data_IF_420881589579
#
_entry.id   IF_420881589579
#
_cell.length_a   1.000
_cell.length_b   1.000
_cell.length_c   1.000
_cell.angle_alpha   90.00
_cell.angle_beta   90.00
_cell.angle_gamma   90.00
#
_symmetry.space_group_name_H-M   'P 1'
#
loop_
_entity.id
_entity.type
_entity.pdbx_description
1 polymer ?
#
# COMPACT_ATOMS: atom_id res chain seq x y z
N UNK A 1 21.94 10.52 -10.63
CA UNK A 1 21.62 9.98 -9.21
C UNK A 1 20.03 9.60 -8.68
N UNK A 2 19.42 10.01 -8.85
CA UNK A 2 17.91 9.97 -8.52
C UNK A 2 17.73 8.46 -9.38
N UNK A 3 17.30 8.22 -10.44
CA UNK A 3 17.20 6.78 -11.50
C UNK A 3 17.86 5.75 -10.73
N UNK A 4 18.88 6.18 -10.53
CA UNK A 4 20.02 5.02 -10.38
C UNK A 4 19.52 4.59 -8.62
N UNK A 5 19.20 5.58 -7.46
CA UNK A 5 18.94 4.94 -6.16
C UNK A 5 17.33 4.31 -6.56
N UNK A 6 16.77 4.67 -7.32
CA UNK A 6 15.24 4.23 -7.63
C UNK A 6 15.57 2.89 -8.00
N UNK A 7 16.41 2.36 -8.96
CA UNK A 7 16.57 1.27 -9.58
C UNK A 7 17.10 -0.24 -8.52
N UNK A 8 18.44 0.47 -8.01
CA UNK A 8 18.88 0.03 -6.77
C UNK A 8 17.86 -0.25 -5.51
N UNK A 9 17.01 0.73 -5.18
CA UNK A 9 16.04 -0.03 -3.84
C UNK A 9 14.40 -0.45 -4.97
N UNK A 10 14.68 -0.59 -6.29
CA UNK A 10 13.86 -1.55 -6.78
C UNK A 10 14.09 -3.25 -6.53
N UNK A 11 15.30 -3.70 -6.88
CA UNK A 11 15.77 -5.25 -6.50
C UNK A 11 15.67 -5.34 -5.19
N UNK A 12 15.25 -4.39 -4.31
CA UNK A 12 15.24 -5.26 -3.05
C UNK A 12 13.66 -6.17 -3.25
N UNK A 13 12.78 -5.93 -3.97
CA UNK A 13 11.65 -6.96 -4.40
C UNK A 13 10.55 -6.79 -3.47
N UNK A 14 10.88 -5.46 -2.71
CA UNK A 14 9.92 -5.33 -1.42
C UNK A 14 9.07 -3.72 -1.76
N UNK A 15 7.78 -3.79 -1.44
CA UNK A 15 6.44 -3.09 -2.10
C UNK A 15 7.12 -1.85 -1.09
N UNK A 16 7.76 -2.15 0.35
CA UNK A 16 7.83 -0.68 1.29
C UNK A 16 8.90 -0.56 1.32
N UNK A 17 10.00 -0.68 0.19
CA UNK A 17 11.40 -0.28 -0.19
C UNK A 17 11.36 0.91 -1.14
N UNK A 18 11.70 2.18 -0.61
CA UNK A 18 11.71 3.04 -1.56
C UNK A 18 12.26 3.69 -1.42
N UNK A 19 13.04 4.81 -2.33
CA UNK A 19 13.65 5.79 -2.65
C UNK A 19 13.28 6.92 -3.52
N UNK A 20 12.94 8.37 -2.72
CA UNK A 20 12.09 9.21 -2.86
C UNK A 20 12.88 10.53 -3.23
N UNK A 21 13.21 11.27 -3.91
CA UNK A 21 13.53 12.50 -4.41
C UNK A 21 12.90 13.39 -4.35
N UNK A 22 12.44 14.45 -3.11
CA UNK A 22 11.91 15.50 -3.41
C UNK A 22 12.34 16.65 -4.46
N UNK A 23 13.20 16.76 -4.82
CA UNK A 23 13.96 17.79 -5.93
C UNK A 23 13.50 16.92 -7.33
N UNK A 24 13.39 15.73 -7.19
CA UNK A 24 13.08 15.01 -9.06
C UNK A 24 11.43 15.85 -8.91
N UNK A 25 10.93 15.66 -7.71
CA UNK A 25 9.74 15.73 -8.16
C UNK A 25 9.79 16.99 -8.61
N UNK A 26 9.54 17.84 -7.61
CA UNK A 26 9.68 19.69 -7.86
C UNK A 26 10.13 20.09 -9.26
N UNK A 27 11.31 19.37 -9.79
CA UNK A 27 11.53 20.05 -11.29
C UNK A 27 10.48 18.45 -12.36
N UNK A 28 10.19 17.43 -11.96
CA UNK A 28 9.34 16.94 -13.32
C UNK A 28 7.71 16.75 -12.83
N UNK A 29 7.00 17.23 -11.80
CA UNK A 29 6.21 17.73 -11.28
C UNK A 29 5.19 16.17 -10.41
N UNK A 30 4.69 16.85 -9.71
CA UNK A 30 3.77 15.43 -8.76
C UNK A 30 2.48 15.06 -9.67
N UNK A 31 2.26 15.85 -10.88
CA UNK A 31 0.64 16.25 -11.33
C UNK A 31 0.20 15.12 -11.97
N UNK A 32 -0.62 14.43 -12.63
CA UNK A 32 -1.11 13.43 -13.60
C UNK A 32 -2.54 13.83 -13.47
N UNK A 33 -2.80 14.75 -14.62
CA UNK A 33 -4.64 15.04 -15.09
C UNK A 33 -5.14 13.81 -15.28
N UNK A 34 -4.93 12.67 -14.70
CA UNK A 34 -6.00 11.60 -14.69
C UNK A 34 -5.32 10.18 -14.36
N UNK A 35 -6.19 9.20 -13.53
CA UNK A 35 -5.41 8.20 -13.17
C UNK A 35 -5.91 6.92 -13.93
N UNK A 36 -4.83 6.23 -14.16
CA UNK A 36 -5.59 5.00 -14.77
C UNK A 36 -4.45 3.87 -14.23
N UNK A 37 -5.45 2.68 -14.65
CA UNK A 37 -4.85 1.73 -13.98
C UNK A 37 -5.14 0.14 -15.12
N UNK A 38 -3.46 -0.70 -14.72
CA UNK A 38 -3.74 -2.11 -15.75
C UNK A 38 -5.28 -2.82 -15.29
N UNK A 39 -6.13 -3.36 -16.06
CA UNK A 39 -7.20 -4.24 -16.25
C UNK A 39 -6.84 -4.99 -17.55
N UNK A 40 -6.34 -6.65 -17.05
CA UNK A 40 -5.81 -7.31 -18.05
C UNK A 40 -4.59 -6.81 -18.28
N UNK A 41 -4.25 -7.14 -20.06
CA UNK A 41 -3.59 -6.87 -21.11
C UNK A 41 -3.50 -5.38 -21.40
N UNK A 42 -4.58 -4.36 -20.85
CA UNK A 42 -4.76 -2.84 -21.20
C UNK A 42 -4.37 -1.79 -19.68
N UNK A 43 -4.71 -0.59 -20.47
CA UNK A 43 -4.20 0.41 -19.67
C UNK A 43 -5.18 0.94 -19.56
N UNK A 44 -6.55 1.47 -18.56
CA UNK A 44 -7.70 1.75 -18.54
C UNK A 44 -7.39 3.22 -18.07
N UNK A 45 -8.48 4.42 -18.31
CA UNK A 45 -8.42 5.62 -17.31
C UNK A 45 -9.34 5.25 -16.70
N UNK A 46 -9.05 5.28 -15.09
CA UNK A 46 -10.34 5.34 -14.21
C UNK A 46 -10.80 5.95 -13.56
N UNK A 47 -10.03 7.46 -13.80
CA UNK A 47 -10.83 9.03 -13.71
C UNK A 47 -9.95 10.31 -14.60
N UNK A 48 -10.47 11.38 -15.00
CA UNK A 48 -9.83 12.11 -15.66
C UNK A 48 -10.31 13.78 -15.37
N UNK A 49 -9.54 14.49 -14.94
CA UNK A 49 -9.70 16.01 -14.59
C UNK A 49 -9.52 16.89 -15.95
N UNK A 50 -9.24 16.65 -17.61
CA UNK A 50 -9.34 16.91 -18.48
C UNK A 50 -10.53 16.30 -19.26
N UNK A 51 -11.23 17.73 -19.73
CA UNK A 51 -12.52 17.37 -20.79
C UNK A 51 -12.61 16.01 -22.06
N UNK A 52 -11.16 15.56 -22.56
CA UNK A 52 -10.53 14.96 -23.44
C UNK A 52 -10.16 13.88 -22.96
N UNK A 53 -10.40 13.20 -22.55
CA UNK A 53 -10.05 11.90 -21.25
C UNK A 53 -11.58 11.73 -20.54
N UNK A 54 -11.87 10.40 -20.60
CA UNK A 54 -13.43 10.15 -20.11
C UNK A 54 -12.75 8.53 -19.11
N UNK A 55 -12.98 8.03 -18.28
CA UNK A 55 -13.04 6.66 -17.77
C UNK A 55 -13.62 5.74 -18.38
N UNK A 56 -12.63 4.97 -18.73
CA UNK A 56 -12.77 3.51 -19.42
C UNK A 56 -11.98 3.81 -20.62
N UNK A 57 -11.06 4.87 -21.32
CA UNK A 57 -10.31 4.84 -22.17
C UNK A 57 -9.77 4.19 -22.19
N UNK A 58 -9.17 3.62 -23.29
CA UNK A 58 -7.75 2.63 -22.71
C UNK A 58 -6.73 3.23 -23.54
N UNK A 59 -5.67 3.75 -23.03
CA UNK A 59 -4.25 3.81 -23.53
C UNK A 59 -3.92 2.75 -24.58
N UNK A 60 -2.83 3.17 -25.79
CA UNK A 60 -2.56 2.01 -26.69
C UNK A 60 -1.03 2.86 -26.61
N UNK A 61 -0.63 3.98 -26.59
CA UNK A 61 0.60 4.94 -26.84
C UNK A 61 0.68 5.75 -26.18
N UNK A 62 2.34 5.87 -25.52
CA UNK A 62 2.24 7.13 -24.98
C UNK A 62 3.61 7.57 -26.19
N UNK A 63 3.84 8.97 -26.34
CA UNK A 63 3.87 9.56 -27.73
C UNK A 63 4.30 8.44 -28.96
N UNK A 64 5.15 7.89 -29.00
CA UNK A 64 4.94 7.13 -30.56
C UNK A 64 5.04 5.63 -29.93
N UNK A 65 5.68 5.36 -28.48
CA UNK A 65 5.39 4.26 -27.98
C UNK A 65 4.66 3.08 -27.34
N UNK A 66 4.84 2.04 -27.38
CA UNK A 66 3.46 1.28 -27.06
C UNK A 66 3.67 1.30 -25.50
N UNK A 67 2.19 1.63 -25.18
CA UNK A 67 2.20 2.21 -23.28
C UNK A 67 2.77 0.72 -22.81
N UNK A 68 2.56 -0.45 -22.94
CA UNK A 68 3.35 -1.50 -22.30
C UNK A 68 4.76 -1.97 -22.43
N UNK A 69 5.30 -1.10 -23.57
CA UNK A 69 7.03 -0.52 -23.86
C UNK A 69 7.50 0.67 -22.90
N UNK A 70 6.40 1.19 -22.71
CA UNK A 70 6.82 2.15 -21.86
C UNK A 70 6.94 1.90 -20.61
N UNK A 71 6.16 1.17 -20.13
CA UNK A 71 5.95 0.61 -18.43
C UNK A 71 6.96 -0.53 -18.16
N UNK A 72 7.52 -1.21 -19.47
CA UNK A 72 8.41 -2.44 -19.44
C UNK A 72 9.57 -2.28 -19.07
N UNK A 73 10.42 -0.29 -20.02
CA UNK A 73 11.23 0.40 -19.99
C UNK A 73 11.73 1.17 -18.47
N UNK A 74 10.40 1.45 -17.90
CA UNK A 74 10.17 2.02 -16.56
C UNK A 74 10.17 1.09 -15.38
N UNK A 75 9.72 -0.36 -15.66
CA UNK A 75 9.65 -1.37 -14.29
C UNK A 75 10.66 -1.30 -13.17
N UNK A 76 12.09 -1.21 -13.88
CA UNK A 76 13.27 -1.22 -13.21
C UNK A 76 13.07 -0.04 -12.11
N UNK A 77 12.49 1.05 -12.12
CA UNK A 77 12.11 1.92 -10.94
C UNK A 77 10.93 1.53 -9.99
N UNK A 78 10.61 0.54 -10.08
CA UNK A 78 9.32 0.09 -9.65
C UNK A 78 9.37 -1.19 -8.31
N UNK A 79 9.55 -0.18 -7.23
CA UNK A 79 10.09 -1.64 -6.49
C UNK A 79 8.59 -2.81 -6.63
N UNK A 80 8.82 -3.65 -5.82
CA UNK A 80 7.67 -4.68 -5.81
C UNK A 80 8.09 -6.70 -6.07
N UNK A 81 7.30 -6.86 -5.36
CA UNK A 81 7.59 -8.26 -5.61
C UNK A 81 7.40 -9.45 -6.91
N UNK A 82 6.20 -8.51 -7.62
CA UNK A 82 5.85 -9.26 -9.00
C UNK A 82 6.02 -7.96 -9.78
N UNK A 83 5.23 -8.17 -11.15
CA UNK A 83 4.96 -7.51 -12.30
C UNK A 83 3.77 -7.25 -11.82
N UNK A 84 3.08 -7.69 -11.27
CA UNK A 84 1.49 -7.00 -10.91
C UNK A 84 1.41 -5.77 -10.49
N UNK A 85 2.21 -6.07 -9.34
CA UNK A 85 2.38 -5.20 -8.38
C UNK A 85 2.73 -3.88 -8.86
N UNK A 86 4.33 -4.19 -9.59
CA UNK A 86 4.95 -3.25 -10.28
C UNK A 86 3.45 -2.28 -11.28
N UNK A 87 2.89 -3.22 -11.82
CA UNK A 87 1.62 -2.41 -12.69
C UNK A 87 1.08 -1.22 -11.84
N UNK A 88 0.33 -1.96 -10.76
CA UNK A 88 -0.52 -1.29 -9.98
C UNK A 88 0.46 0.33 -9.39
N UNK A 89 1.58 -0.03 -9.29
CA UNK A 89 2.58 1.14 -8.64
C UNK A 89 2.82 2.00 -9.83
N UNK A 90 2.93 1.64 -10.94
CA UNK A 90 3.31 2.68 -11.93
C UNK A 90 2.41 3.46 -12.22
N UNK A 91 0.88 3.00 -11.91
CA UNK A 91 -0.19 3.60 -12.01
C UNK A 91 -0.37 4.96 -11.04
N UNK A 92 0.31 4.89 -9.73
CA UNK A 92 -0.12 5.82 -8.30
C UNK A 92 0.99 6.96 -8.55
N UNK A 93 0.28 8.07 -7.53
CA UNK A 93 1.17 9.41 -7.46
C UNK A 93 2.51 9.45 -7.37
N UNK A 94 3.21 8.58 -6.73
CA UNK A 94 4.27 8.52 -6.20
C UNK A 94 5.35 8.00 -7.48
N UNK A 95 4.78 7.66 -8.88
CA UNK A 95 5.64 7.36 -10.12
C UNK A 95 5.19 8.10 -11.19
N UNK A 96 4.55 9.29 -10.68
CA UNK A 96 3.77 10.45 -11.85
C UNK A 96 5.17 10.58 -12.48
N UNK A 97 6.33 11.27 -11.90
CA UNK A 97 7.22 12.36 -12.36
C UNK A 97 8.21 10.88 -12.80
N UNK A 98 7.82 9.69 -13.14
CA UNK A 98 8.69 8.65 -14.72
C UNK A 98 7.77 8.95 -16.05
N UNK A 99 6.59 10.21 -16.12
CA UNK A 99 6.25 10.60 -17.48
C UNK A 99 7.01 12.02 -17.44
N UNK A 100 6.91 12.07 -18.76
CA UNK A 100 7.21 13.27 -19.81
C UNK A 100 6.73 14.66 -19.24
N UNK A 101 6.81 15.48 -18.89
CA UNK A 101 5.94 16.85 -18.13
C UNK A 101 4.78 17.13 -20.24
N UNK A 102 4.88 16.79 -20.94
CA UNK A 102 4.08 17.10 -21.86
C UNK A 102 4.45 16.00 -22.63
N UNK A 103 3.00 15.30 -23.32
CA UNK A 103 2.95 13.94 -24.33
C UNK A 103 2.28 14.01 -24.75
N UNK A 104 1.68 12.50 -25.78
CA UNK A 104 0.83 12.53 -26.31
C UNK A 104 0.23 11.51 -25.54
N UNK A 105 -0.57 11.14 -25.53
CA UNK A 105 -1.60 9.87 -25.84
C UNK A 105 -2.46 9.21 -26.67
N UNK A 106 -1.67 8.34 -27.18
CA UNK A 106 -2.53 7.17 -28.48
C UNK A 106 -3.77 6.56 -27.66
N UNK A 107 -4.87 6.63 -27.90
CA UNK A 107 -5.94 5.82 -27.36
C UNK A 107 -6.72 4.39 -28.29
N UNK A 108 -7.10 3.64 -27.55
CA UNK A 108 -7.54 2.24 -28.26
C UNK A 108 -8.46 2.96 -29.92
N UNK A 109 -8.98 4.01 -29.88
CA UNK A 109 -9.77 4.09 -31.06
C UNK A 109 -9.19 4.92 -31.83
N UNK A 110 -7.67 4.98 -31.62
CA UNK A 110 -6.50 6.49 -32.60
C UNK A 110 -7.02 7.32 -32.40
N UNK A 111 -7.66 8.10 -31.19
CA UNK A 111 -7.47 9.52 -31.09
C UNK A 111 -6.56 10.17 -29.90
N UNK A 112 -5.69 11.09 -30.33
CA UNK A 112 -4.63 11.46 -29.94
C UNK A 112 -4.81 12.86 -29.25
N UNK A 113 -4.33 12.57 -27.83
CA UNK A 113 -4.74 13.53 -26.76
C UNK A 113 -3.24 14.35 -26.40
N UNK A 114 -3.31 15.43 -26.56
CA UNK A 114 -2.15 16.42 -25.48
C UNK A 114 -2.07 15.88 -24.26
N UNK A 115 -1.05 15.89 -23.47
CA UNK A 115 -1.12 15.75 -22.08
C UNK A 115 -0.11 17.22 -21.76
N UNK A 116 -0.47 18.24 -20.96
CA UNK A 116 0.22 18.65 -20.28
C UNK A 116 0.34 18.77 -18.68
N UNK A 117 1.13 18.23 -18.01
CA UNK A 117 1.27 17.80 -16.47
C UNK A 117 1.55 19.49 -15.67
N UNK A 118 1.95 20.49 -16.87
CA UNK A 118 1.86 21.72 -15.87
C UNK A 118 0.34 22.56 -15.79
N UNK A 119 -0.10 21.99 -16.76
CA UNK A 119 -1.88 23.04 -16.84
C UNK A 119 -2.99 22.22 -16.14
N UNK A 120 -2.83 21.68 -14.84
CA UNK A 120 -3.82 20.71 -13.76
C UNK A 120 -4.72 21.66 -13.63
N UNK A 121 -6.13 21.71 -14.08
CA UNK A 121 -6.91 22.17 -13.38
C UNK A 121 -7.05 22.59 -11.96
N UNK A 122 -7.19 23.43 -10.85
CA UNK A 122 -7.64 23.35 -9.57
C UNK A 122 -8.23 23.15 -9.10
N UNK A 123 -9.24 22.48 -9.85
CA UNK A 123 -10.89 21.96 -9.19
C UNK A 123 -10.75 20.46 -8.66
N UNK A 124 -9.52 19.93 -8.42
CA UNK A 124 -9.12 18.53 -8.16
C UNK A 124 -9.77 18.42 -7.13
N UNK A 125 -10.71 17.52 -6.75
CA UNK A 125 -10.87 16.90 -5.35
C UNK A 125 -9.99 16.30 -4.25
N UNK A 126 -9.45 17.48 -3.61
CA UNK A 126 -8.52 17.21 -2.67
C UNK A 126 -8.66 16.58 -1.82
N UNK A 127 -10.25 15.79 -1.67
CA UNK A 127 -10.77 15.55 -0.27
C UNK A 127 -11.22 14.32 -1.11
N UNK A 128 -10.47 12.87 -0.17
CA UNK A 128 -10.57 11.23 -0.43
C UNK A 128 -11.76 11.55 0.65
N UNK A 129 -12.84 10.65 0.44
CA UNK A 129 -13.85 10.60 1.71
C UNK A 129 -13.85 8.48 1.84
N UNK A 130 -14.20 8.29 2.88
CA UNK A 130 -15.03 7.05 2.73
C UNK A 130 -16.46 7.28 2.33
N UNK A 131 -17.19 6.47 1.63
CA UNK A 131 -18.29 6.35 0.67
C UNK A 131 -19.14 5.50 1.65
N UNK A 132 -20.87 5.75 1.94
CA UNK A 132 -21.33 4.45 2.35
C UNK A 132 -23.04 4.70 1.76
N UNK A 133 -23.54 3.83 1.47
CA UNK A 133 -25.21 3.57 0.73
C UNK A 133 -25.63 2.23 0.97
N UNK A 134 -26.75 2.10 1.11
CA UNK A 134 -27.78 1.05 0.93
C UNK A 134 -27.87 0.98 -0.79
N UNK A 135 -27.39 -0.60 -1.72
CA UNK A 135 -27.66 -0.48 -2.61
C UNK A 135 -29.73 -0.96 -2.56
N UNK A 136 -29.86 -1.75 -1.13
CA UNK A 136 -31.04 -2.45 -1.22
C UNK A 136 -31.42 -2.29 0.60
N UNK A 137 -32.71 -3.03 0.57
CA UNK A 137 -32.97 -3.49 1.91
C UNK A 137 -31.92 -4.38 2.80
N UNK A 138 -31.02 -5.07 1.68
CA UNK A 138 -30.73 -6.48 2.52
C UNK A 138 -29.27 -6.33 2.09
N UNK A 139 -28.68 -5.02 1.46
CA UNK A 139 -27.32 -5.06 0.95
C UNK A 139 -26.63 -3.48 0.62
N UNK A 140 -25.63 -3.37 1.76
CA UNK A 140 -25.17 -2.21 1.96
C UNK A 140 -24.04 -2.38 1.04
N UNK A 141 -23.15 -1.32 0.97
CA UNK A 141 -21.89 -0.81 0.40
C UNK A 141 -20.76 0.17 1.09
N UNK A 142 -19.89 0.24 1.41
CA UNK A 142 -18.60 0.70 2.20
C UNK A 142 -17.53 1.10 0.88
N UNK A 143 -17.14 2.16 0.29
CA UNK A 143 -15.93 2.60 0.12
C UNK A 143 -14.97 2.81 0.59
N UNK A 144 -13.69 2.37 0.84
CA UNK A 144 -12.54 3.28 2.07
C UNK A 144 -11.89 3.57 0.88
N UNK A 145 -11.28 4.56 1.06
CA UNK A 145 -10.29 4.87 0.04
C UNK A 145 -8.94 4.84 0.20
N UNK A 146 -8.81 4.86 1.67
CA UNK A 146 -7.41 4.91 2.08
C UNK A 146 -7.44 4.78 3.54
N UNK A 147 -6.11 4.00 4.34
CA UNK A 147 -6.25 4.58 5.72
C UNK A 147 -5.04 5.20 6.25
N UNK A 148 -4.89 6.20 5.61
CA UNK A 148 -3.78 6.72 6.09
C UNK A 148 -4.00 8.52 6.61
N UNK A 149 -5.36 8.45 7.29
CA UNK A 149 -6.05 9.00 7.97
C UNK A 149 -7.17 8.44 8.62
N UNK A 150 -7.03 8.69 10.70
CA UNK A 150 -8.02 8.42 11.11
C UNK A 150 -9.53 8.60 10.31
N UNK A 151 -10.04 9.16 9.89
CA UNK A 151 -11.18 9.43 9.65
C UNK A 151 -11.46 8.81 8.26
N UNK A 152 -11.15 8.44 7.78
CA UNK A 152 -11.27 6.91 7.14
C UNK A 152 -11.82 5.59 7.84
N UNK A 153 -11.08 5.30 9.08
CA UNK A 153 -11.38 4.01 9.88
C UNK A 153 -12.77 4.58 10.68
N UNK A 154 -12.63 6.08 11.10
CA UNK A 154 -14.18 6.16 12.02
C UNK A 154 -15.43 6.53 10.88
N UNK A 155 -15.30 6.80 9.32
CA UNK A 155 -16.21 6.91 8.58
C UNK A 155 -16.96 5.51 8.26
N UNK A 156 -15.86 5.04 8.22
CA UNK A 156 -16.02 2.82 7.63
C UNK A 156 -17.21 2.87 9.10
N UNK A 157 -16.27 2.60 10.38
CA UNK A 157 -17.20 2.44 11.64
C UNK A 157 -18.73 3.11 11.49
N UNK A 158 -18.85 4.61 11.33
CA UNK A 158 -20.26 4.78 11.40
C UNK A 158 -21.29 4.59 10.91
N UNK A 159 -20.57 4.29 9.07
CA UNK A 159 -21.34 3.31 8.13
C UNK A 159 -22.03 1.57 8.65
N UNK A 160 -21.17 1.11 9.20
CA UNK A 160 -21.21 0.18 10.17
C UNK A 160 -22.97 0.09 11.28
N UNK A 161 -22.47 1.24 11.59
CA UNK A 161 -23.45 1.23 12.49
C UNK A 161 -24.97 1.59 11.82
N UNK A 162 -24.88 2.62 11.05
CA UNK A 162 -25.78 2.85 10.04
C UNK A 162 -26.43 1.51 8.97
N UNK A 163 -25.85 0.74 8.98
CA UNK A 163 -25.88 -0.21 8.14
C UNK A 163 -26.29 -1.57 8.74
N UNK A 164 -26.40 -1.47 10.20
CA UNK A 164 -26.32 -2.70 10.96
C UNK A 164 -27.41 -3.61 10.89
N UNK A 165 -28.80 -3.39 9.87
CA UNK A 165 -29.42 -4.14 10.14
C UNK A 165 -29.63 -4.73 8.61
N UNK A 166 -28.74 -4.67 7.18
CA UNK A 166 -28.64 -5.18 5.85
C UNK A 166 -28.20 -6.60 6.42
N UNK A 167 -28.52 -7.75 5.89
CA UNK A 167 -27.99 -8.48 5.91
C UNK A 167 -26.54 -9.45 4.85
N UNK A 168 -26.45 -8.20 4.43
CA UNK A 168 -24.79 -8.34 3.56
C UNK A 168 -24.24 -6.97 2.97
N UNK A 169 -23.12 -7.31 3.39
CA UNK A 169 -21.92 -5.80 3.21
C UNK A 169 -21.23 -5.69 2.86
N UNK A 170 -20.87 -4.91 1.74
CA UNK A 170 -19.66 -5.10 0.43
C UNK A 170 -18.91 -3.86 0.85
N UNK A 171 -17.27 -4.63 1.55
CA UNK A 171 -16.53 -3.20 1.83
C UNK A 171 -15.84 -3.22 0.67
N UNK A 172 -15.48 -2.37 0.33
CA UNK A 172 -14.55 -1.94 -0.94
C UNK A 172 -13.19 -1.01 -0.75
N UNK A 173 -11.98 -2.09 -0.51
CA UNK A 173 -10.95 -1.71 -0.48
C UNK A 173 -10.01 -1.29 -1.36
N UNK A 174 -10.82 -1.40 -2.73
CA UNK A 174 -10.03 -1.55 -4.28
C UNK A 174 -9.30 0.22 -4.36
N UNK A 175 -8.20 0.00 -4.56
CA UNK A 175 -7.27 0.83 -4.44
C UNK A 175 -7.11 2.28 -3.82
N UNK A 176 -6.78 1.36 -2.40
CA UNK A 176 -6.59 1.74 -1.07
C UNK A 176 -5.05 1.80 -1.33
N UNK A 177 -4.54 3.14 -0.54
CA UNK A 177 -3.01 3.15 -0.62
C UNK A 177 -2.44 2.67 0.78
N UNK A 178 -3.13 2.17 1.30
CA UNK A 178 -3.10 1.50 3.41
C UNK A 178 -2.87 2.40 3.81
N UNK A 179 -2.03 2.39 5.22
CA UNK A 179 -1.39 3.46 6.20
C UNK A 179 -1.41 2.50 6.91
N UNK A 180 -2.43 3.28 8.47
CA UNK A 180 -2.28 2.63 9.64
C UNK A 180 -3.26 0.99 9.60
N UNK A 181 -2.80 0.36 10.02
CA UNK A 181 -3.49 -1.19 10.56
C UNK A 181 -4.99 -0.77 10.83
N UNK A 182 -6.41 -1.15 10.47
CA UNK A 182 -7.74 -0.28 11.01
C UNK A 182 -8.10 -1.68 11.93
N UNK A 183 -7.68 -1.50 13.09
CA UNK A 183 -7.83 -1.97 13.65
C UNK A 183 -9.21 -2.71 14.55
N UNK A 184 -9.75 -1.17 14.90
CA UNK A 184 -11.33 -1.25 15.26
C UNK A 184 -12.16 -1.61 14.44
N UNK A 185 -11.98 -1.17 13.47
CA UNK A 185 -12.77 -1.94 11.99
C UNK A 185 -12.74 -3.26 11.57
N UNK A 186 -11.49 -3.81 11.83
CA UNK A 186 -11.25 -5.48 11.73
C UNK A 186 -11.77 -5.95 12.72
N UNK A 187 -11.73 -5.62 13.81
CA UNK A 187 -12.39 -5.91 15.34
C UNK A 187 -14.04 -6.04 15.43
N UNK A 188 -14.59 -4.87 14.81
CA UNK A 188 -15.97 -4.78 14.71
C UNK A 188 -16.85 -5.12 13.73
N UNK A 189 -15.68 -5.89 12.39
CA UNK A 189 -16.50 -6.90 11.54
C UNK A 189 -16.41 -8.41 11.83
N UNK A 190 -15.69 -8.71 13.40
CA UNK A 190 -14.99 -9.74 13.71
C UNK A 190 -16.41 -10.84 14.80
N UNK A 191 -17.22 -11.77 14.51
CA UNK A 191 -17.87 -12.27 16.10
C UNK A 191 -17.16 -12.74 16.57
N UNK A 192 -15.87 -13.51 16.23
CA UNK A 192 -14.81 -14.47 16.99
C UNK A 192 -13.31 -13.93 16.76
N UNK A 193 -12.78 -14.36 17.89
CA UNK A 193 -11.65 -13.64 18.01
C UNK A 193 -11.05 -14.49 16.72
N UNK A 194 -9.60 -13.70 16.33
CA UNK A 194 -9.15 -14.46 14.57
C UNK A 194 -7.70 -14.26 15.19
N UNK A 195 -6.78 -15.35 13.90
CA UNK A 195 -5.53 -14.86 14.21
C UNK A 195 -4.51 -14.07 13.32
N UNK A 196 -3.87 -13.38 13.79
CA UNK A 196 -3.27 -12.00 13.42
C UNK A 196 -2.30 -12.57 13.00
N UNK A 197 -1.44 -11.32 12.13
CA UNK A 197 0.49 -11.52 12.35
C UNK A 197 0.78 -10.80 13.57
N UNK A 198 1.96 -11.55 13.33
CA UNK A 198 3.13 -10.66 14.33
C UNK A 198 4.03 -9.61 13.64
N UNK A 199 4.56 -8.76 14.10
CA UNK A 199 5.68 -7.66 13.65
C UNK A 199 6.30 -7.96 14.42
N UNK A 200 7.88 -7.75 13.59
CA UNK A 200 9.68 -7.56 14.13
C UNK A 200 10.17 -6.88 13.43
N UNK A 201 10.33 -5.59 14.62
CA UNK A 201 11.56 -4.60 13.99
C UNK A 201 13.12 -4.75 14.49
N UNK A 202 13.83 -4.12 13.59
CA UNK A 202 15.12 -4.11 14.68
C UNK A 202 15.06 -3.58 15.77
N UNK A 203 14.26 -2.18 16.00
CA UNK A 203 13.85 -1.39 17.75
C UNK A 203 13.04 -2.89 18.43
N UNK A 204 12.65 -3.52 18.27
CA UNK A 204 11.97 -4.60 19.09
C UNK A 204 12.95 -5.68 19.28
N UNK A 205 13.92 -6.15 18.18
CA UNK A 205 14.83 -7.39 18.59
C UNK A 205 15.75 -6.50 19.36
N UNK A 206 16.36 -5.32 19.52
CA UNK A 206 17.58 -4.63 19.99
C UNK A 206 16.65 -4.53 21.34
N UNK A 207 15.53 -4.13 21.55
CA UNK A 207 14.72 -4.02 22.61
C UNK A 207 14.37 -5.71 23.43
N UNK A 208 14.10 -6.67 22.79
CA UNK A 208 13.86 -7.75 23.17
C UNK A 208 15.30 -8.58 23.78
N UNK A 209 16.59 -8.64 22.98
CA UNK A 209 17.78 -9.09 23.16
C UNK A 209 18.30 -8.23 24.52
N UNK A 210 17.89 -6.94 24.87
CA UNK A 210 18.28 -6.06 26.09
C UNK A 210 17.67 -6.77 27.09
N UNK A 211 16.17 -6.50 27.12
CA UNK A 211 15.24 -7.08 27.79
C UNK A 211 15.43 -8.62 28.21
N UNK A 212 15.78 -9.43 27.19
CA UNK A 212 15.92 -10.75 28.33
C UNK A 212 17.13 -10.88 28.52
N UNK A 213 18.30 -10.45 27.91
CA UNK A 213 19.49 -10.69 28.69
C UNK A 213 19.37 -9.71 29.74
N UNK A 214 18.74 -8.29 30.70
CA UNK A 214 18.48 -7.78 31.78
C UNK A 214 18.23 -8.33 32.42
N UNK A 215 16.42 -8.88 32.28
CA UNK A 215 15.84 -9.70 32.90
C UNK A 215 16.04 -11.13 33.69
N UNK A 216 17.07 -12.09 32.16
CA UNK A 216 17.56 -13.03 33.30
C UNK A 216 18.74 -12.85 34.00
N UNK A 217 19.57 -11.65 33.53
CA UNK A 217 20.27 -11.34 34.88
C UNK A 217 19.98 -11.02 36.19
N UNK A 218 19.18 -10.29 35.70
CA UNK A 218 18.32 -9.66 37.26
C UNK A 218 18.06 -10.75 38.27
N UNK A 219 17.08 -11.63 37.07
CA UNK A 219 16.71 -13.48 38.25
C UNK A 219 18.12 -13.93 38.97
N UNK A 220 19.23 -13.90 37.70
CA UNK A 220 20.42 -14.71 37.98
C UNK A 220 21.17 -14.00 39.92
N UNK A 221 20.77 -12.66 39.79
CA UNK A 221 20.89 -12.01 40.77
C UNK A 221 20.56 -11.90 42.26
N UNK A 222 18.99 -12.02 41.97
CA UNK A 222 18.23 -12.01 42.81
C UNK A 222 17.13 -13.12 42.71
N UNK A 223 17.29 -14.23 42.92
CA UNK A 223 15.78 -15.80 42.59
C UNK A 223 14.80 -15.29 43.08
N UNK A 224 15.00 -14.74 44.60
CA UNK A 224 13.32 -14.03 45.21
C UNK A 224 12.84 -12.90 45.33
N UNK A 225 13.05 -12.36 44.04
CA UNK A 225 12.34 -11.14 43.69
C UNK A 225 11.07 -11.08 43.48
N UNK A 226 10.06 -10.13 44.05
CA UNK A 226 8.89 -10.43 43.91
C UNK A 226 8.33 -9.79 42.50
N UNK A 227 9.30 -9.50 41.55
CA UNK A 227 8.50 -9.04 40.16
C UNK A 227 8.83 -10.15 39.46
N UNK A 228 9.87 -11.52 40.31
CA UNK A 228 9.88 -12.93 39.41
C UNK A 228 8.80 -13.08 38.25
N UNK A 229 7.44 -13.27 38.93
CA UNK A 229 6.63 -13.92 38.33
C UNK A 229 5.93 -12.79 37.04
N UNK A 230 5.89 -11.43 36.97
CA UNK A 230 5.37 -10.58 36.25
C UNK A 230 6.91 -10.38 35.25
N UNK A 231 8.17 -10.53 35.24
CA UNK A 231 9.21 -10.89 34.85
C UNK A 231 9.50 -12.14 33.58
N UNK A 232 9.11 -13.59 34.67
CA UNK A 232 8.24 -14.65 33.82
C UNK A 232 7.52 -15.07 32.96
N UNK A 233 6.33 -14.12 33.43
CA UNK A 233 5.08 -14.00 32.03
C UNK A 233 5.27 -12.82 31.31
N UNK A 234 6.03 -11.96 31.09
CA UNK A 234 6.93 -11.05 29.72
C UNK A 234 8.06 -11.96 29.37
N UNK A 235 8.60 -12.70 29.71
CA UNK A 235 9.76 -13.83 28.70
C UNK A 235 8.67 -14.75 28.12
N UNK A 236 8.05 -15.32 28.26
CA UNK A 236 6.58 -16.18 28.18
C UNK A 236 5.93 -15.55 26.76
N UNK A 237 5.63 -14.17 27.10
CA UNK A 237 5.10 -13.57 26.21
C UNK A 237 5.62 -13.39 25.27
N UNK A 238 6.89 -13.07 25.56
CA UNK A 238 8.65 -13.24 24.20
C UNK A 238 9.14 -14.40 23.86
N UNK A 239 8.87 -15.51 24.61
CA UNK A 239 9.84 -16.47 24.14
C UNK A 239 8.40 -17.45 23.22
N UNK A 240 7.56 -16.71 22.61
CA UNK A 240 6.91 -16.82 21.41
C UNK A 240 7.78 -16.56 20.05
N UNK A 241 9.07 -15.92 20.04
CA UNK A 241 9.93 -16.06 18.97
C UNK A 241 10.57 -17.08 19.28
N UNK A 242 11.01 -17.61 20.12
CA UNK A 242 12.53 -18.73 20.61
C UNK A 242 11.46 -20.35 20.38
N UNK A 243 10.12 -20.20 19.79
CA UNK A 243 9.49 -21.64 18.93
C UNK A 243 10.21 -21.80 17.39
N UNK A 244 10.32 -23.04 18.43
CA UNK A 244 11.38 -23.84 16.91
C UNK A 244 10.99 -23.28 15.81
N UNK A 245 9.34 -23.61 15.86
CA UNK A 245 8.55 -23.43 14.51
C UNK A 245 8.61 -22.08 13.64
N UNK A 246 8.85 -21.20 14.50
CA UNK A 246 8.65 -19.75 14.14
C UNK A 246 10.52 -19.03 14.09
N UNK A 247 11.62 -20.19 14.08
CA UNK A 247 12.50 -19.91 13.80
C UNK A 247 12.74 -20.37 12.39
N UNK A 248 14.00 -19.45 11.64
CA UNK A 248 13.69 -19.47 10.07
C UNK A 248 14.81 -20.78 10.29
N UNK A 249 13.90 -22.11 9.15
CA UNK A 249 15.40 -22.95 9.07
C UNK A 249 16.49 -22.67 8.63
N UNK A 250 17.17 -23.38 9.02
CA UNK A 250 19.17 -22.65 8.80
C UNK A 250 19.09 -23.42 7.51
N UNK A 251 18.10 -23.89 6.54
CA UNK A 251 18.90 -24.72 5.46
C UNK A 251 18.04 -24.43 4.73
N UNK A 252 17.15 -23.16 4.55
CA UNK A 252 16.05 -22.75 3.35
C UNK A 252 17.11 -21.72 2.43
N UNK A 253 18.11 -21.83 2.03
CA UNK A 253 19.38 -21.47 1.02
C UNK A 253 20.31 -22.58 0.87
N UNK A 254 19.98 -23.72 0.57
CA UNK A 254 21.01 -24.32 -1.13
C UNK A 254 21.01 -23.39 -1.73
N UNK A 255 21.92 -22.28 -2.36
CA UNK A 255 21.66 -21.53 -3.64
C UNK A 255 22.27 -22.79 -4.81
N UNK A 256 21.90 -23.98 -4.51
CA UNK A 256 21.77 -24.84 -5.49
C UNK A 256 20.95 -25.54 -6.39
N UNK A 257 20.12 -25.11 -6.42
CA UNK A 257 18.27 -25.95 -6.80
C UNK A 257 17.70 -24.76 -7.02
#
# INVERSE_FOLDING_TARGET
>A
FTFLMMEFFANFNNSHSLYIDMYFYDIRGKNQPFNFRPLDDKWVIINSYTSDLSPGDVIKKIDDEDFTDFFSRNKKYLAGPNERTQKYRFAQPLFVPLFPLRYTLTLNNDETIEIDRTKIPENKPTTLEAEGKKINDNVAYIRIPSFDDPKFQERALSFLEEFFDVECLIIDVRGNSGGSTPSDLVKKLMELPYRFWSESTPMSIGLFQYYNYYLRRQLELDPESKEKDSFLKRCQEFTLFDKSHLLWPADCHDPSD
#
